data_IF_083433582809
#
_entry.id   IF_083433582809
#
_cell.length_a   1.000
_cell.length_b   1.000
_cell.length_c   1.000
_cell.angle_alpha   90.00
_cell.angle_beta   90.00
_cell.angle_gamma   90.00
#
_symmetry.space_group_name_H-M   'P 1'
#
loop_
_entity.id
_entity.type
_entity.pdbx_description
1 polymer ?
#
# COMPACT_ATOMS: atom_id res chain seq x y z
N UNK A 1 -13.47 63.74 -31.64
CA UNK A 1 -13.99 62.60 -32.32
C UNK A 1 -12.68 61.15 -32.31
N UNK A 2 -13.23 59.94 -31.30
CA UNK A 2 -12.94 58.69 -30.95
C UNK A 2 -12.09 57.84 -31.04
N UNK A 3 -11.04 57.59 -30.21
CA UNK A 3 -11.07 56.56 -30.16
C UNK A 3 -10.08 55.06 -30.30
N UNK A 4 -9.10 54.70 -29.29
CA UNK A 4 -8.87 53.57 -28.60
C UNK A 4 -8.00 53.29 -28.23
N UNK A 5 -7.59 53.20 -26.85
CA UNK A 5 -7.03 51.23 -26.39
C UNK A 5 -6.99 51.43 -24.83
N UNK A 6 -8.04 50.37 -24.65
CA UNK A 6 -8.10 49.78 -23.39
C UNK A 6 -7.44 48.16 -23.68
N UNK A 7 -6.48 48.01 -22.92
CA UNK A 7 -6.03 46.61 -23.20
C UNK A 7 -6.58 45.83 -22.11
N UNK A 8 -7.76 45.00 -22.76
CA UNK A 8 -8.21 44.14 -21.75
C UNK A 8 -7.34 42.50 -21.48
N UNK A 9 -6.72 42.30 -19.88
CA UNK A 9 -5.77 41.13 -19.78
C UNK A 9 -7.23 39.56 -19.69
N UNK A 10 -6.97 39.20 -20.34
CA UNK A 10 -8.20 38.10 -20.57
C UNK A 10 -7.17 36.92 -19.23
N UNK A 11 -7.75 36.73 -18.33
CA UNK A 11 -7.00 35.91 -17.59
C UNK A 11 -7.66 34.39 -17.74
N UNK A 12 -7.00 33.49 -18.24
CA UNK A 12 -7.65 32.20 -18.64
C UNK A 12 -7.88 31.23 -17.42
N UNK A 13 -8.65 31.22 -16.98
CA UNK A 13 -8.75 30.23 -15.55
C UNK A 13 -8.65 28.75 -16.25
N UNK A 14 -7.27 28.02 -16.41
CA UNK A 14 -7.16 26.38 -16.92
C UNK A 14 -7.73 25.71 -15.52
N UNK A 15 -9.01 25.57 -15.80
CA UNK A 15 -9.68 24.74 -15.04
C UNK A 15 -9.54 23.18 -15.45
N UNK A 16 -8.26 22.59 -15.02
CA UNK A 16 -7.47 21.56 -14.79
C UNK A 16 -8.66 20.25 -14.77
N UNK A 17 -9.32 19.47 -15.33
CA UNK A 17 -9.98 18.19 -15.42
C UNK A 17 -9.67 17.23 -14.91
N UNK A 18 -9.85 17.22 -13.93
CA UNK A 18 -9.21 15.86 -12.72
C UNK A 18 -9.88 14.69 -13.55
N UNK A 19 -9.50 14.14 -14.36
CA UNK A 19 -9.62 12.83 -15.43
C UNK A 19 -9.31 11.98 -14.19
N UNK A 20 -10.34 12.02 -13.45
CA UNK A 20 -11.01 10.35 -12.42
C UNK A 20 -10.83 9.45 -13.57
N UNK A 21 -9.43 8.52 -13.58
CA UNK A 21 -9.55 7.46 -14.49
C UNK A 21 -10.96 6.70 -14.00
N UNK A 22 -11.21 5.45 -14.87
CA UNK A 22 -12.50 4.98 -14.13
C UNK A 22 -11.86 3.57 -13.76
N UNK A 23 -12.02 2.94 -12.68
CA UNK A 23 -11.03 1.91 -12.11
C UNK A 23 -11.25 0.85 -13.47
N UNK A 24 -10.33 0.16 -13.53
CA UNK A 24 -10.21 -0.73 -14.81
C UNK A 24 -11.45 -2.07 -14.91
N UNK A 25 -11.65 -2.28 -15.68
CA UNK A 25 -13.35 -3.38 -16.08
C UNK A 25 -12.58 -4.52 -15.29
N UNK A 26 -14.14 -5.37 -14.39
CA UNK A 26 -13.49 -6.44 -14.21
C UNK A 26 -13.99 -7.73 -14.32
N UNK A 27 -13.62 -8.40 -14.52
CA UNK A 27 -13.57 -10.52 -15.31
C UNK A 27 -13.91 -11.41 -14.16
N UNK A 28 -14.48 -11.95 -14.13
CA UNK A 28 -14.75 -12.75 -13.09
C UNK A 28 -14.05 -14.25 -13.62
N UNK A 29 -13.10 -14.94 -12.98
CA UNK A 29 -12.55 -15.71 -13.30
C UNK A 29 -13.40 -17.03 -12.33
N UNK A 30 -13.96 -17.90 -13.19
CA UNK A 30 -14.85 -18.91 -12.48
C UNK A 30 -14.13 -20.22 -12.07
N UNK A 31 -13.31 -20.58 -13.42
CA UNK A 31 -12.40 -21.08 -13.57
C UNK A 31 -11.07 -22.16 -12.53
N UNK A 32 -10.79 -20.91 -12.02
CA UNK A 32 -9.88 -20.42 -10.61
C UNK A 32 -10.24 -21.09 -9.48
N UNK A 33 -11.97 -21.57 -9.26
CA UNK A 33 -12.09 -22.53 -8.16
C UNK A 33 -11.20 -23.90 -8.02
N UNK A 34 -10.99 -24.05 -8.63
CA UNK A 34 -10.28 -25.51 -9.03
C UNK A 34 -8.69 -25.49 -7.93
N UNK A 35 -8.01 -24.23 -8.42
CA UNK A 35 -6.68 -24.23 -7.50
C UNK A 35 -7.05 -23.76 -5.89
N UNK A 36 -8.06 -23.65 -5.67
CA UNK A 36 -8.91 -23.91 -3.80
C UNK A 36 -9.00 -24.55 -3.88
N UNK A 37 -10.30 -25.58 -4.46
CA UNK A 37 -11.15 -26.84 -4.42
C UNK A 37 -9.96 -28.08 -4.38
N UNK A 38 -8.53 -28.10 -4.44
CA UNK A 38 -7.86 -29.05 -4.92
C UNK A 38 -6.80 -28.79 -3.27
N UNK A 39 -6.92 -27.72 -2.56
CA UNK A 39 -6.46 -27.52 -1.49
C UNK A 39 -7.46 -27.71 0.01
N UNK A 40 -8.83 -28.07 -0.52
CA UNK A 40 -9.64 -27.83 0.43
C UNK A 40 -10.21 -26.09 0.94
N UNK A 41 -9.64 -25.83 0.16
CA UNK A 41 -9.73 -23.93 0.81
C UNK A 41 -10.44 -22.91 -0.08
N UNK A 42 -10.90 -22.35 1.16
CA UNK A 42 -11.93 -20.79 0.42
C UNK A 42 -11.33 -19.45 0.12
N UNK A 43 -11.11 -19.17 -0.90
CA UNK A 43 -10.05 -17.93 -0.87
C UNK A 43 -10.44 -16.57 -2.42
N UNK A 44 -9.77 -16.14 -2.50
CA UNK A 44 -9.91 -15.00 -3.74
C UNK A 44 -9.11 -14.86 -4.23
N UNK A 45 -8.65 -14.70 -5.58
CA UNK A 45 -7.38 -14.30 -6.25
C UNK A 45 -7.79 -12.99 -7.23
N UNK A 46 -7.38 -12.11 -7.05
CA UNK A 46 -7.65 -10.83 -7.96
C UNK A 46 -5.95 -10.59 -8.39
N UNK A 47 -6.31 -10.21 -9.61
CA UNK A 47 -4.96 -10.35 -10.77
C UNK A 47 -4.96 -9.14 -11.91
N UNK A 48 -4.33 -8.17 -12.13
CA UNK A 48 -4.24 -7.08 -12.92
C UNK A 48 -3.17 -7.11 -13.45
N UNK A 49 -3.29 -7.74 -14.62
CA UNK A 49 -2.06 -7.37 -15.79
C UNK A 49 -1.72 -6.18 -16.21
N UNK A 50 -0.81 -5.47 -15.62
CA UNK A 50 -0.55 -3.68 -16.61
C UNK A 50 0.23 -3.81 -17.50
N UNK A 51 0.79 -5.19 -18.08
CA UNK A 51 1.24 -5.36 -19.43
C UNK A 51 0.51 -4.99 -20.48
N UNK A 52 -0.98 -4.98 -20.21
CA UNK A 52 -1.66 -4.63 -21.36
C UNK A 52 -2.18 -2.85 -21.43
N UNK A 53 -2.14 -2.55 -22.50
CA UNK A 53 -2.82 -1.53 -22.55
C UNK A 53 -4.53 -0.70 -21.94
N UNK A 54 -5.10 -2.25 -22.30
CA UNK A 54 -6.60 -1.69 -21.01
C UNK A 54 -6.10 -2.86 -20.68
N UNK A 55 -5.79 -2.35 -19.24
CA UNK A 55 -5.90 -3.57 -17.69
C UNK A 55 -6.88 -3.51 -17.78
N UNK A 56 -7.12 -5.18 -17.50
CA UNK A 56 -8.68 -5.63 -16.54
C UNK A 56 -8.35 -5.84 -15.20
N UNK A 57 -9.26 -6.46 -14.16
CA UNK A 57 -8.99 -7.26 -13.11
C UNK A 57 -9.67 -8.11 -13.67
N UNK A 58 -8.81 -9.64 -12.70
CA UNK A 58 -9.64 -10.99 -13.15
C UNK A 58 -9.52 -11.53 -11.78
N UNK A 59 -10.65 -11.54 -11.40
CA UNK A 59 -10.95 -12.00 -10.08
C UNK A 59 -11.92 -13.11 -10.07
N UNK A 60 -11.19 -13.76 -8.83
CA UNK A 60 -12.25 -14.74 -8.43
C UNK A 60 -12.79 -15.26 -7.30
N UNK A 61 -14.21 -15.13 -6.96
CA UNK A 61 -15.06 -14.51 -5.79
C UNK A 61 -14.68 -13.44 -4.95
N UNK A 62 -15.77 -12.58 -5.91
CA UNK A 62 -15.36 -11.11 -6.36
C UNK A 62 -16.49 -10.62 -4.91
N UNK A 63 -16.92 -11.68 -4.14
CA UNK A 63 -17.89 -11.13 -3.09
C UNK A 63 -16.99 -10.92 -2.14
N UNK A 64 -15.52 -12.19 -1.92
CA UNK A 64 -14.59 -12.43 -0.70
C UNK A 64 -13.33 -11.17 -1.34
N UNK A 65 -13.69 -10.77 -2.41
CA UNK A 65 -12.28 -10.09 -2.70
C UNK A 65 -12.47 -8.52 -1.73
N UNK A 66 -13.87 -8.23 -2.24
CA UNK A 66 -14.27 -6.41 -1.60
C UNK A 66 -15.07 -6.51 0.28
N UNK A 67 -14.20 -7.98 0.32
CA UNK A 67 -14.44 -8.13 2.07
C UNK A 67 -13.25 -7.68 2.47
N UNK A 68 -13.47 -6.91 3.63
CA UNK A 68 -12.02 -6.44 4.37
C UNK A 68 -11.35 -7.38 5.36
N UNK A 69 -10.26 -7.20 5.79
CA UNK A 69 -10.13 -8.16 6.25
C UNK A 69 -8.60 -8.01 7.15
N UNK A 70 -8.16 -8.26 8.15
CA UNK A 70 -7.27 -8.01 9.17
C UNK A 70 -5.92 -7.88 7.97
N UNK A 71 -4.80 -7.19 7.99
CA UNK A 71 -4.04 -6.82 6.89
C UNK A 71 -2.61 -8.07 7.50
N UNK A 72 -2.53 -7.88 8.90
CA UNK A 72 -1.52 -9.08 9.07
C UNK A 72 -0.09 -8.41 9.24
N UNK A 73 1.06 -8.98 8.20
CA UNK A 73 2.11 -9.08 8.47
C UNK A 73 2.37 -8.37 6.65
N UNK A 74 1.13 -7.87 5.89
CA UNK A 74 1.03 -7.16 4.79
C UNK A 74 1.08 -6.21 4.88
N UNK A 75 0.66 -5.53 6.03
CA UNK A 75 1.03 -3.90 6.49
C UNK A 75 1.93 -3.57 6.68
N UNK A 76 3.16 -4.28 6.93
CA UNK A 76 4.46 -3.69 6.77
C UNK A 76 5.11 -2.77 5.70
N UNK A 77 4.57 -3.28 4.31
CA UNK A 77 4.31 -2.32 3.61
C UNK A 77 4.45 -0.63 3.70
N UNK A 78 3.01 -0.76 3.78
CA UNK A 78 2.62 0.94 3.84
C UNK A 78 3.59 1.35 4.99
N UNK A 79 3.44 0.52 6.22
CA UNK A 79 4.21 1.10 7.39
C UNK A 79 5.67 1.28 7.52
N UNK A 80 6.44 0.52 6.34
CA UNK A 80 7.70 0.64 6.13
C UNK A 80 8.20 2.36 5.14
N UNK A 81 7.01 2.45 4.18
CA UNK A 81 6.76 4.10 3.79
C UNK A 81 6.95 4.94 5.08
N UNK A 82 5.61 4.81 5.72
CA UNK A 82 5.27 5.81 6.67
C UNK A 82 6.44 6.09 7.63
N UNK A 83 7.44 5.15 7.56
CA UNK A 83 8.53 4.73 8.57
C UNK A 83 9.86 6.11 8.11
N UNK A 84 9.91 6.07 6.99
CA UNK A 84 10.84 6.74 5.85
C UNK A 84 10.73 7.64 5.80
N UNK A 85 9.40 8.10 5.66
CA UNK A 85 8.62 9.27 5.48
C UNK A 85 8.59 10.41 6.24
N UNK A 86 8.40 9.66 7.74
CA UNK A 86 8.61 10.06 9.00
C UNK A 86 9.45 10.65 9.87
N UNK A 87 10.61 10.05 9.29
CA UNK A 87 12.09 10.29 9.85
C UNK A 87 12.76 9.15 10.49
N UNK A 88 11.77 8.53 11.34
CA UNK A 88 12.07 7.42 12.20
C UNK A 88 13.06 5.97 11.73
N UNK A 89 13.20 5.87 10.04
CA UNK A 89 13.98 4.74 9.84
C UNK A 89 15.04 6.28 8.64
N UNK A 90 16.14 6.20 9.00
CA UNK A 90 17.11 6.50 7.73
C UNK A 90 17.05 6.44 6.51
N UNK A 91 16.73 4.67 5.99
CA UNK A 91 16.98 4.40 5.08
C UNK A 91 17.19 2.60 5.31
N UNK A 92 17.47 1.67 4.49
CA UNK A 92 17.26 0.39 4.22
C UNK A 92 18.19 -0.05 5.16
N UNK A 93 19.38 0.29 5.29
CA UNK A 93 20.56 0.13 5.95
C UNK A 93 20.86 0.26 7.18
N UNK A 94 20.13 1.31 7.87
CA UNK A 94 19.39 1.65 9.44
C UNK A 94 19.52 0.25 10.44
N UNK A 95 20.05 -0.28 10.96
CA UNK A 95 20.43 -1.71 12.25
C UNK A 95 19.02 -1.10 13.48
N UNK A 96 18.32 -2.16 13.39
CA UNK A 96 17.47 -2.64 14.31
C UNK A 96 18.21 -3.28 15.50
N UNK A 97 18.82 -2.84 16.93
CA UNK A 97 19.58 -3.88 17.29
C UNK A 97 18.45 -4.63 17.84
N UNK A 98 18.29 -5.99 18.27
CA UNK A 98 17.98 -6.90 18.54
C UNK A 98 18.16 -6.38 20.40
N UNK A 99 16.80 -6.54 21.23
CA UNK A 99 17.03 -6.67 22.68
C UNK A 99 17.47 -7.93 23.46
N UNK A 100 18.09 -8.70 22.84
CA UNK A 100 18.57 -10.03 23.45
C UNK A 100 17.02 -11.17 23.84
N UNK A 101 15.71 -10.55 23.82
CA UNK A 101 14.78 -11.27 24.07
C UNK A 101 14.39 -12.54 23.36
N UNK A 102 14.55 -13.67 23.51
CA UNK A 102 14.32 -14.39 22.72
C UNK A 102 12.60 -14.67 22.50
N UNK A 103 12.77 -14.80 20.99
CA UNK A 103 11.28 -15.02 20.77
C UNK A 103 11.05 -16.57 20.01
N UNK A 104 9.76 -16.47 19.78
CA UNK A 104 9.41 -18.08 19.27
C UNK A 104 10.29 -18.47 17.08
N UNK A 105 10.15 -17.25 16.68
CA UNK A 105 10.89 -17.41 15.45
C UNK A 105 12.21 -17.39 15.19
N UNK A 106 12.86 -18.74 14.92
CA UNK A 106 14.41 -17.96 15.11
C UNK A 106 15.51 -16.93 14.12
N UNK A 107 14.51 -16.35 13.30
CA UNK A 107 14.58 -15.11 12.38
C UNK A 107 14.69 -14.28 12.94
N UNK A 108 14.21 -13.49 14.37
CA UNK A 108 13.58 -12.76 14.91
C UNK A 108 14.56 -12.62 16.02
N UNK A 109 15.49 -12.98 16.43
CA UNK A 109 16.26 -13.23 17.43
C UNK A 109 17.58 -12.54 16.62
N UNK A 110 17.79 -11.94 16.30
CA UNK A 110 18.95 -11.02 15.72
C UNK A 110 18.86 -9.70 15.75
N UNK A 111 19.79 -8.66 14.96
CA UNK A 111 19.77 -7.41 14.86
C UNK A 111 18.94 -7.63 13.19
N UNK A 112 18.29 -6.42 13.25
CA UNK A 112 17.71 -6.50 11.31
C UNK A 112 17.93 -4.93 10.65
N UNK A 113 17.56 -4.93 9.55
CA UNK A 113 17.06 -3.77 8.94
C UNK A 113 15.69 -3.91 8.24
N UNK A 114 15.35 -2.57 7.41
CA UNK A 114 14.13 -2.94 6.35
C UNK A 114 14.26 -4.33 5.71
N UNK A 115 15.01 -4.68 5.02
CA UNK A 115 15.20 -6.09 4.02
C UNK A 115 15.30 -7.35 5.09
N UNK A 116 15.86 -7.08 6.37
CA UNK A 116 15.70 -8.36 6.86
C UNK A 116 14.77 -8.46 7.79
N UNK A 117 13.96 -7.20 8.36
CA UNK A 117 12.70 -7.21 8.72
C UNK A 117 11.56 -7.42 8.31
N UNK A 118 11.79 -6.80 6.65
CA UNK A 118 10.42 -7.54 5.60
C UNK A 118 10.32 -8.77 5.56
N UNK A 119 11.40 -9.28 4.92
CA UNK A 119 11.66 -10.87 4.45
C UNK A 119 11.26 -11.74 5.75
N UNK A 120 11.89 -11.86 6.69
CA UNK A 120 11.38 -12.47 8.41
C UNK A 120 10.27 -12.27 8.64
N UNK A 121 9.60 -11.32 7.86
CA UNK A 121 8.24 -10.84 8.72
C UNK A 121 8.43 -10.44 10.63
N UNK A 122 9.65 -9.78 10.72
CA UNK A 122 10.01 -9.91 12.38
C UNK A 122 9.18 -8.64 12.77
N UNK A 123 7.92 -9.02 13.59
CA UNK A 123 7.71 -7.90 14.16
C UNK A 123 7.51 -7.09 15.35
N UNK A 124 8.48 -7.38 16.15
CA UNK A 124 8.84 -6.66 17.23
C UNK A 124 9.70 -5.19 16.29
N UNK A 125 10.64 -5.53 15.27
CA UNK A 125 11.13 -4.42 14.22
C UNK A 125 9.60 -3.16 14.48
N UNK A 126 8.23 -3.68 13.54
CA UNK A 126 7.40 -2.77 13.13
C UNK A 126 6.94 -2.46 14.31
N UNK A 127 6.36 -3.39 15.59
CA UNK A 127 6.02 -2.53 16.61
C UNK A 127 7.08 -1.37 17.23
N UNK A 128 8.52 -1.25 17.52
CA UNK A 128 9.17 -0.76 17.45
C UNK A 128 9.06 1.03 16.66
N UNK A 129 9.21 0.83 15.03
CA UNK A 129 8.66 1.62 14.21
C UNK A 129 7.24 2.58 14.75
N UNK A 130 6.25 1.77 14.66
CA UNK A 130 4.87 2.46 15.28
C UNK A 130 5.18 3.29 16.56
N UNK A 131 5.69 2.58 17.62
CA UNK A 131 5.63 3.03 18.72
C UNK A 131 6.79 4.38 18.30
N UNK A 132 7.43 5.07 17.49
CA UNK A 132 8.51 6.23 16.83
C UNK A 132 7.30 7.04 16.44
N UNK A 133 6.69 5.98 15.17
CA UNK A 133 5.78 7.16 14.82
C UNK A 133 4.69 7.72 15.33
N UNK A 134 3.99 7.11 16.30
CA UNK A 134 2.98 7.65 17.36
C UNK A 134 1.50 7.35 16.46
N UNK A 135 0.55 7.10 16.94
CA UNK A 135 -1.04 7.00 16.57
C UNK A 135 -1.63 8.09 15.62
N UNK A 136 -1.02 9.53 16.03
CA UNK A 136 -1.90 10.23 15.54
C UNK A 136 -1.15 10.86 14.16
N UNK A 137 0.37 10.53 14.10
CA UNK A 137 0.63 10.36 12.41
C UNK A 137 0.53 9.25 11.65
N UNK A 138 0.46 8.22 12.50
CA UNK A 138 -0.33 6.74 12.21
C UNK A 138 -1.49 7.16 11.28
N UNK A 139 -2.18 7.24 11.55
CA UNK A 139 -3.48 7.86 10.85
C UNK A 139 -3.56 8.75 10.18
N UNK A 140 -2.57 10.02 9.98
CA UNK A 140 -2.50 10.93 9.28
C UNK A 140 -2.06 10.11 7.87
N UNK A 141 -1.10 9.65 8.08
CA UNK A 141 -0.53 8.24 7.02
C UNK A 141 -1.01 7.37 6.45
N UNK A 142 -2.49 6.74 7.48
CA UNK A 142 -3.26 5.84 6.73
C UNK A 142 -4.17 6.72 6.07
N UNK A 143 -4.72 7.73 6.38
CA UNK A 143 -5.98 8.83 5.06
C UNK A 143 -5.14 8.88 3.97
N UNK A 144 -3.82 9.47 4.11
CA UNK A 144 -2.76 9.85 3.00
C UNK A 144 -3.15 8.75 2.06
N UNK A 145 -2.82 7.41 2.22
CA UNK A 145 -2.59 6.22 1.59
C UNK A 145 -4.52 6.37 0.93
N UNK A 146 -5.17 6.21 1.55
CA UNK A 146 -6.06 5.84 1.48
C UNK A 146 -6.15 4.05 1.84
N UNK A 147 -5.50 3.73 2.59
CA UNK A 147 -5.41 2.64 3.07
C UNK A 147 -6.25 2.51 4.83
#
# INVERSE_FOLDING_TARGET
>A
MRLFSTVLLAFAMFASTVYGASPPASVERTDWKSFFDQHNAVGTLVVLDQRSPNPVFQVYNPKRASTPYLPASTYKIPHALFALEHGVVKDEFQVFKWDGNKRDFDVWNSDHNLRSSMRGSVVWVYQWIAQRIGEPAAKTYLEKAGY
#
